data_IF_537653745860
#
_entry.id   IF_537653745860
#
_cell.length_a   1.000
_cell.length_b   1.000
_cell.length_c   1.000
_cell.angle_alpha   90.00
_cell.angle_beta   90.00
_cell.angle_gamma   90.00
#
_symmetry.space_group_name_H-M   'P 1'
#
loop_
_entity.id
_entity.type
_entity.pdbx_description
1 polymer ?
#
# COMPACT_ATOMS: atom_id res chain seq x y z
N UNK A 1 21.08 21.90 -5.40
CA UNK A 1 20.73 20.71 -5.68
C UNK A 1 19.14 21.04 -5.83
N UNK A 2 18.57 20.74 -6.79
CA UNK A 2 17.35 21.00 -7.20
C UNK A 2 16.47 19.64 -6.15
N UNK A 3 15.31 20.26 -5.76
CA UNK A 3 14.73 19.11 -4.92
C UNK A 3 13.73 18.44 -6.37
N UNK A 4 13.97 17.57 -5.94
CA UNK A 4 13.04 16.47 -7.03
C UNK A 4 11.50 16.76 -6.67
N UNK A 5 10.41 17.92 -6.99
CA UNK A 5 9.10 17.66 -6.74
C UNK A 5 8.07 16.31 -7.35
N UNK A 6 7.92 15.30 -6.11
CA UNK A 6 7.02 14.29 -6.81
C UNK A 6 5.79 14.81 -6.88
N UNK A 7 5.27 14.40 -8.06
CA UNK A 7 3.90 14.60 -8.52
C UNK A 7 3.24 13.05 -8.56
N UNK A 8 1.99 12.78 -8.51
CA UNK A 8 0.94 11.33 -8.82
C UNK A 8 0.30 12.25 -10.25
N UNK A 9 0.71 11.22 -11.52
CA UNK A 9 0.21 11.64 -12.54
C UNK A 9 -1.59 10.46 -12.86
N UNK A 10 -2.38 11.61 -12.95
CA UNK A 10 -3.54 10.78 -12.61
C UNK A 10 -4.69 11.15 -14.35
N UNK A 11 -5.24 10.58 -14.54
CA UNK A 11 -6.65 11.11 -15.45
C UNK A 11 -7.44 12.04 -15.38
N UNK A 12 -8.66 12.87 -15.99
CA UNK A 12 -9.77 13.37 -15.68
C UNK A 12 -10.49 12.90 -14.12
N UNK A 13 -10.60 11.40 -14.24
CA UNK A 13 -11.14 10.67 -13.33
C UNK A 13 -10.83 10.22 -11.99
N UNK A 14 -9.61 10.71 -11.62
CA UNK A 14 -8.06 10.53 -10.76
C UNK A 14 -7.74 9.12 -10.66
N UNK A 15 -8.00 8.54 -12.01
CA UNK A 15 -7.14 7.33 -12.03
C UNK A 15 -5.40 7.44 -12.00
N UNK A 16 -4.41 6.86 -11.36
CA UNK A 16 -3.60 6.55 -11.35
C UNK A 16 -2.94 6.05 -12.79
N UNK A 17 -2.01 6.65 -13.47
CA UNK A 17 -1.60 6.15 -14.62
C UNK A 17 -0.27 5.80 -14.50
N UNK A 18 0.39 5.35 -13.30
CA UNK A 18 1.33 4.13 -13.20
C UNK A 18 0.63 3.02 -13.32
N UNK A 19 2.19 2.04 -14.22
CA UNK A 19 1.87 0.98 -14.45
C UNK A 19 2.39 0.10 -12.44
N UNK A 20 1.87 -0.43 -11.96
CA UNK A 20 2.63 -1.33 -10.74
C UNK A 20 2.80 -2.70 -11.03
N UNK A 21 4.30 -2.33 -11.23
CA UNK A 21 5.52 -4.07 -11.72
C UNK A 21 5.16 -4.41 -12.99
N UNK A 22 5.38 -5.84 -13.37
CA UNK A 22 5.03 -6.24 -14.54
C UNK A 22 4.04 -7.40 -14.46
N UNK A 23 3.61 -7.91 -16.00
CA UNK A 23 2.76 -8.96 -15.39
C UNK A 23 3.00 -10.64 -15.28
N UNK A 24 4.75 -10.34 -15.18
CA UNK A 24 5.11 -11.78 -14.72
C UNK A 24 5.32 -11.64 -12.90
N UNK A 25 5.07 -10.17 -12.70
CA UNK A 25 5.67 -9.58 -10.95
C UNK A 25 5.23 -8.53 -11.01
N UNK A 26 3.34 -8.74 -10.55
CA UNK A 26 2.61 -7.64 -10.62
C UNK A 26 2.45 -7.01 -9.00
N UNK A 27 3.98 -6.31 -8.78
CA UNK A 27 3.80 -5.78 -7.66
C UNK A 27 4.87 -4.63 -7.61
N UNK A 28 5.24 -3.37 -7.26
CA UNK A 28 5.64 -2.29 -6.97
C UNK A 28 5.95 -1.62 -5.66
N UNK A 29 7.27 -1.61 -5.15
CA UNK A 29 7.30 -0.86 -4.13
C UNK A 29 7.69 0.69 -4.39
N UNK A 30 6.95 1.11 -3.64
CA UNK A 30 7.12 2.92 -3.45
C UNK A 30 7.63 3.58 -2.02
N UNK A 31 9.21 4.09 -2.22
CA UNK A 31 8.78 4.76 -1.03
C UNK A 31 8.61 6.54 -1.67
N UNK A 32 8.13 7.28 -0.50
CA UNK A 32 7.49 8.30 -0.76
C UNK A 32 7.81 9.18 0.75
N UNK A 33 9.00 10.07 0.12
CA UNK A 33 8.50 11.52 1.62
C UNK A 33 7.64 12.32 1.05
N UNK A 34 6.69 12.21 2.08
CA UNK A 34 5.57 13.20 2.26
C UNK A 34 5.93 14.45 1.64
N UNK A 35 6.51 15.27 2.14
CA UNK A 35 7.48 16.75 2.17
C UNK A 35 7.90 17.02 0.98
N UNK A 36 8.01 16.01 -0.03
CA UNK A 36 8.89 16.00 -1.40
C UNK A 36 8.02 16.22 -2.71
N UNK A 37 6.37 16.14 -1.89
CA UNK A 37 5.00 15.98 -2.94
C UNK A 37 5.06 17.84 -3.00
N UNK A 38 4.21 17.94 -4.51
CA UNK A 38 4.13 19.49 -4.72
C UNK A 38 3.38 20.19 -3.90
N UNK A 39 2.14 19.71 -3.30
CA UNK A 39 1.64 19.84 -2.11
C UNK A 39 1.71 19.54 -1.09
N UNK A 40 3.01 18.80 -0.51
CA UNK A 40 2.79 18.59 0.57
C UNK A 40 1.76 17.09 0.87
N UNK A 41 1.44 16.54 -0.02
CA UNK A 41 0.59 15.47 0.19
C UNK A 41 0.55 14.92 -1.40
N UNK A 42 -0.29 13.23 -0.57
CA UNK A 42 -0.58 12.71 -1.77
C UNK A 42 -1.42 12.90 -2.12
N UNK A 43 -1.80 13.57 -3.49
CA UNK A 43 -3.50 13.88 -3.80
C UNK A 43 -4.38 12.96 -4.08
N UNK A 44 -5.47 13.37 -4.27
CA UNK A 44 -6.63 12.28 -4.54
C UNK A 44 -6.41 11.19 -5.57
N UNK A 45 -6.56 10.09 -5.81
CA UNK A 45 -6.41 9.28 -6.86
C UNK A 45 -6.59 7.46 -6.47
N UNK A 46 -6.69 6.75 -7.81
CA UNK A 46 -7.28 5.45 -7.55
C UNK A 46 -6.84 4.58 -7.99
N UNK A 47 -6.44 3.17 -7.59
CA UNK A 47 -5.95 2.53 -8.88
C UNK A 47 -6.48 0.92 -8.79
N UNK A 48 -6.23 0.36 -9.48
CA UNK A 48 -6.89 -1.53 -9.71
C UNK A 48 -6.57 -2.12 -8.42
N UNK A 49 -5.18 -1.74 -8.56
CA UNK A 49 -4.74 -2.55 -7.59
C UNK A 49 -5.13 -2.50 -6.04
N UNK A 50 -4.12 -3.47 -5.16
CA UNK A 50 -4.19 -3.02 -3.57
C UNK A 50 -2.77 -2.67 -3.03
N UNK A 51 -3.45 -1.81 -1.98
CA UNK A 51 -1.89 -0.82 -1.52
C UNK A 51 -2.09 -1.25 0.01
N UNK A 52 -0.78 -1.26 0.21
CA UNK A 52 -0.46 -1.76 1.77
C UNK A 52 0.51 -0.47 1.42
N UNK A 53 0.26 0.42 3.23
CA UNK A 53 1.35 1.21 3.40
C UNK A 53 1.65 0.85 4.84
N UNK A 54 3.19 1.33 4.83
CA UNK A 54 3.18 1.11 6.58
C UNK A 54 3.87 2.54 6.74
N UNK A 55 3.58 3.48 7.54
CA UNK A 55 4.21 4.52 8.25
C UNK A 55 6.13 4.23 8.81
N UNK A 56 6.85 4.94 8.18
CA UNK A 56 8.20 4.26 8.57
C UNK A 56 9.04 5.28 9.50
N UNK A 57 8.85 6.94 9.13
CA UNK A 57 8.70 7.93 9.73
C UNK A 57 7.51 9.05 9.83
N UNK A 58 7.47 9.88 10.75
CA UNK A 58 6.34 10.69 11.26
C UNK A 58 4.89 10.13 11.13
N UNK A 59 4.00 10.57 10.83
CA UNK A 59 2.12 10.38 11.40
C UNK A 59 1.71 11.30 9.65
N UNK A 60 0.54 10.35 9.60
CA UNK A 60 0.04 10.63 8.13
C UNK A 60 -1.97 10.80 8.85
N UNK A 61 -2.54 11.56 7.95
CA UNK A 61 -4.11 11.54 8.22
C UNK A 61 -4.27 10.75 6.35
N UNK A 62 -4.69 10.00 6.53
CA UNK A 62 -5.29 8.99 5.42
C UNK A 62 -6.76 9.23 5.28
N UNK A 63 -7.27 9.12 4.10
CA UNK A 63 -8.89 9.63 3.92
C UNK A 63 -9.06 8.77 2.72
N UNK A 64 -10.25 7.78 3.20
CA UNK A 64 -10.66 6.96 1.86
C UNK A 64 -11.99 7.55 1.48
N UNK A 65 -12.72 6.78 0.87
CA UNK A 65 -14.26 7.37 0.37
C UNK A 65 -15.02 7.18 1.29
N UNK A 66 -14.98 6.32 2.50
CA UNK A 66 -16.03 5.89 3.34
C UNK A 66 -15.27 5.79 4.40
N UNK A 67 -14.26 6.34 4.96
CA UNK A 67 -13.73 6.07 6.23
C UNK A 67 -12.09 7.14 6.56
N UNK A 68 -11.52 7.31 7.52
CA UNK A 68 -10.46 8.11 7.49
C UNK A 68 -9.95 7.34 8.65
N UNK A 69 -8.33 7.46 8.62
CA UNK A 69 -7.06 6.81 9.49
C UNK A 69 -6.22 7.79 9.86
N UNK A 70 -5.94 8.38 11.19
CA UNK A 70 -4.65 8.64 11.64
C UNK A 70 -3.51 7.10 12.09
N UNK A 71 -2.34 7.22 11.28
CA UNK A 71 -1.16 6.43 11.72
C UNK A 71 0.05 7.35 12.00
N UNK A 72 0.61 6.94 12.64
CA UNK A 72 1.86 7.24 13.15
C UNK A 72 2.65 6.33 12.88
N UNK A 73 4.22 6.56 13.31
CA UNK A 73 5.43 5.84 12.92
C UNK A 73 5.45 4.24 13.40
N UNK A 74 4.90 3.01 12.55
CA UNK A 74 5.13 1.88 12.85
C UNK A 74 3.83 0.83 13.08
N UNK A 75 2.68 2.04 12.50
CA UNK A 75 1.21 2.04 12.21
C UNK A 75 0.96 1.50 10.33
N UNK A 76 0.35 0.62 9.88
CA UNK A 76 0.31 0.44 8.80
C UNK A 76 -1.15 0.50 8.40
N UNK A 77 -1.22 0.14 7.12
CA UNK A 77 -3.02 0.13 6.33
C UNK A 77 -2.75 -0.45 5.03
N UNK A 78 -3.99 -1.89 5.07
CA UNK A 78 -4.80 -1.78 3.76
C UNK A 78 -5.68 -0.86 3.29
N UNK A 79 -5.20 -0.38 1.20
CA UNK A 79 -6.40 0.07 1.01
C UNK A 79 -6.88 -0.65 -0.14
N UNK A 80 -7.91 -0.71 -0.14
CA UNK A 80 -8.41 -2.25 -1.31
C UNK A 80 -8.54 -1.41 -2.51
N UNK A 81 -8.68 -2.31 -3.78
CA UNK A 81 -8.55 -2.17 -4.88
C UNK A 81 -9.92 -1.22 -5.62
N UNK A 82 -9.80 -0.17 -6.22
CA UNK A 82 -10.54 0.95 -6.82
C UNK A 82 -10.94 1.75 -5.80
N UNK A 83 -10.12 2.11 -4.91
CA UNK A 83 -10.57 3.13 -3.65
C UNK A 83 -10.27 4.30 -3.97
N UNK A 84 -11.04 5.55 -4.05
CA UNK A 84 -10.63 6.97 -4.20
C UNK A 84 -9.44 6.94 -2.74
N UNK A 85 -8.68 7.91 -2.74
CA UNK A 85 -7.53 8.01 -1.64
C UNK A 85 -6.66 8.89 -1.51
N UNK A 86 -6.74 9.91 -0.63
CA UNK A 86 -5.51 10.93 -0.08
C UNK A 86 -4.75 10.81 1.02
N UNK A 87 -3.43 11.16 1.21
CA UNK A 87 -2.85 10.93 2.51
C UNK A 87 -2.04 12.47 2.57
N UNK A 88 -2.14 13.13 4.09
CA UNK A 88 -1.91 14.30 4.10
C UNK A 88 -0.73 13.72 5.33
N UNK A 89 0.07 14.10 5.36
CA UNK A 89 1.42 14.36 6.44
C UNK A 89 0.49 14.90 7.68
N UNK A 90 1.15 14.97 8.82
CA UNK A 90 0.91 15.28 10.10
C UNK A 90 1.77 16.18 10.19
N UNK A 91 1.78 16.64 11.33
CA UNK A 91 3.11 17.84 12.17
C UNK A 91 4.09 17.62 11.89
N UNK A 92 4.65 16.06 11.58
CA UNK A 92 6.22 15.84 12.05
C UNK A 92 7.00 16.64 10.58
N UNK A 93 8.48 17.36 10.97
CA UNK A 93 9.15 17.40 10.03
C UNK A 93 9.82 16.26 8.85
N UNK A 94 9.45 15.50 9.18
CA UNK A 94 9.54 14.06 8.23
C UNK A 94 8.53 13.09 8.03
N UNK A 95 8.24 12.84 7.22
CA UNK A 95 6.81 12.24 6.87
C UNK A 95 7.39 11.04 5.78
N UNK A 96 7.70 9.66 6.00
CA UNK A 96 8.32 8.75 4.67
C UNK A 96 7.48 7.52 5.17
N UNK A 97 6.97 7.25 3.96
CA UNK A 97 6.14 5.90 3.90
C UNK A 97 6.58 5.04 2.46
N UNK A 98 6.55 3.39 3.28
CA UNK A 98 6.70 2.29 2.53
C UNK A 98 5.66 1.84 2.29
N UNK A 99 5.54 1.72 0.79
CA UNK A 99 4.18 1.07 0.45
C UNK A 99 4.48 -0.12 -0.76
N UNK A 100 3.60 -1.21 -0.91
CA UNK A 100 3.42 -2.12 -1.93
C UNK A 100 2.28 -2.05 -2.26
N UNK A 101 1.90 -1.61 -3.60
CA UNK A 101 0.87 -1.54 -4.89
C UNK A 101 0.95 -2.92 -5.58
N UNK A 102 0.35 -4.08 -5.58
CA UNK A 102 0.04 -5.12 -6.33
C UNK A 102 -1.27 -5.78 -6.25
N UNK A 103 -1.36 -6.24 -7.51
CA UNK A 103 -2.48 -7.45 -7.99
C UNK A 103 -2.94 -8.17 -7.28
N UNK A 104 -3.87 -8.34 -7.45
CA UNK A 104 -4.83 -9.57 -5.86
C UNK A 104 -4.17 -10.81 -6.97
N UNK A 105 -3.87 -11.17 -8.22
CA UNK A 105 -3.27 -11.82 -8.78
C UNK A 105 -1.67 -12.86 -7.52
N UNK A 106 -0.85 -11.83 -7.34
CA UNK A 106 0.13 -11.93 -6.53
C UNK A 106 -0.63 -13.12 -5.54
N UNK A 107 -1.40 -12.73 -4.49
CA UNK A 107 -1.59 -13.53 -3.56
C UNK A 107 -2.38 -14.86 -3.78
N UNK A 108 -3.81 -14.25 -5.10
CA UNK A 108 -4.74 -15.51 -4.84
C UNK A 108 -4.64 -16.81 -6.06
N UNK A 109 -3.19 -16.79 -6.59
CA UNK A 109 -2.94 -18.00 -7.24
C UNK A 109 -3.47 -18.30 -8.59
N UNK A 110 -3.44 -19.26 -8.97
CA UNK A 110 -4.51 -19.25 -9.99
C UNK A 110 -5.89 -18.83 -10.32
N UNK A 111 -6.62 -18.68 -11.34
CA UNK A 111 -8.24 -18.20 -11.57
C UNK A 111 -8.91 -19.57 -11.09
N UNK A 112 -9.85 -18.95 -10.45
CA UNK A 112 -10.69 -20.01 -9.34
C UNK A 112 -9.76 -20.86 -8.39
N UNK A 113 -8.83 -20.53 -7.97
CA UNK A 113 -8.36 -21.25 -6.55
C UNK A 113 -8.73 -21.50 -5.52
N UNK A 114 -8.61 -21.94 -4.75
CA UNK A 114 -9.34 -21.84 -2.83
C UNK A 114 -9.08 -20.65 -2.46
N UNK A 115 -7.32 -20.25 -3.00
CA UNK A 115 -7.40 -18.90 -2.44
C UNK A 115 -7.96 -17.88 -2.81
N UNK A 116 -8.03 -17.58 -3.89
CA UNK A 116 -9.23 -16.51 -4.59
C UNK A 116 -10.50 -16.70 -4.55
N UNK A 117 -10.88 -17.59 -4.20
CA UNK A 117 -12.37 -17.58 -4.18
C UNK A 117 -12.99 -17.49 -2.61
N UNK A 118 -11.73 -18.31 -1.62
CA UNK A 118 -12.37 -18.31 -0.56
C UNK A 118 -11.64 -17.03 0.81
N UNK A 119 -10.76 -16.46 0.26
CA UNK A 119 -9.79 -15.81 0.48
C UNK A 119 -9.60 -13.86 0.53
N UNK A 120 -9.45 -14.51 -1.01
CA UNK A 120 -8.79 -13.07 -1.54
C UNK A 120 -10.24 -12.82 -2.52
N UNK A 121 -11.30 -12.84 -3.14
CA UNK A 121 -12.28 -12.08 -3.57
C UNK A 121 -13.06 -11.19 -3.00
N UNK A 122 -13.88 -12.68 -1.38
CA UNK A 122 -14.52 -12.12 -0.34
C UNK A 122 -14.00 -10.36 -0.18
N UNK A 123 -13.03 -9.89 0.45
CA UNK A 123 -11.91 -8.92 0.63
C UNK A 123 -11.99 -8.09 -0.61
N UNK A 124 -11.83 -8.45 -1.35
CA UNK A 124 -11.50 -7.38 -2.89
C UNK A 124 -12.38 -6.65 -3.30
N UNK A 125 -13.66 -7.61 -3.79
CA UNK A 125 -15.30 -7.59 -4.03
C UNK A 125 -15.76 -6.53 -3.16
N UNK A 126 -15.41 -6.40 -1.65
CA UNK A 126 -16.36 -6.13 -0.89
C UNK A 126 -16.62 -4.28 -0.45
N UNK A 127 -17.28 -4.34 -1.57
CA UNK A 127 -17.85 -2.52 -1.64
C UNK A 127 -18.05 -1.56 -0.81
N UNK A 128 -18.33 -2.61 0.79
CA UNK A 128 -18.41 -1.89 1.56
C UNK A 128 -16.65 -1.82 3.45
N UNK A 129 -16.04 -2.68 2.31
CA UNK A 129 -14.36 -2.50 2.34
C UNK A 129 -13.43 -1.36 2.30
N UNK A 130 -13.10 -0.20 2.50
CA UNK A 130 -12.47 0.57 1.79
C UNK A 130 -11.05 0.29 2.46
N UNK A 131 -10.66 0.02 3.60
CA UNK A 131 -9.45 0.02 3.76
C UNK A 131 -9.32 -0.67 5.48
N UNK A 132 -8.25 -0.96 5.52
CA UNK A 132 -8.29 -1.68 7.49
C UNK A 132 -6.46 -1.02 8.17
N UNK A 133 -6.90 -0.49 9.14
CA UNK A 133 -5.78 0.07 9.66
C UNK A 133 -5.56 -1.04 10.87
N UNK A 134 -3.64 -1.03 10.48
CA UNK A 134 -2.88 -2.11 11.29
C UNK A 134 -1.84 -1.27 12.25
N UNK A 135 -2.69 -1.15 13.67
CA UNK A 135 -2.23 -0.38 14.79
C UNK A 135 -1.06 -1.42 15.63
N UNK A 136 0.31 -0.71 15.57
CA UNK A 136 1.17 -1.32 16.25
C UNK A 136 0.89 -1.58 17.73
N UNK A 137 -0.05 -1.03 18.28
CA UNK A 137 0.17 -1.43 19.73
C UNK A 137 -1.13 -2.66 20.09
N UNK A 138 -1.64 -3.38 18.51
CA UNK A 138 -2.28 -4.52 18.42
C UNK A 138 -1.06 -5.61 18.10
N UNK A 139 -1.56 -6.71 18.62
CA UNK A 139 -0.64 -7.79 18.21
C UNK A 139 -0.53 -8.18 16.60
N UNK A 140 -2.17 -8.38 16.17
CA UNK A 140 -2.19 -8.79 14.65
C UNK A 140 -1.56 -7.34 13.71
N UNK A 141 -1.59 -6.26 14.16
CA UNK A 141 -1.30 -4.72 13.44
C UNK A 141 0.06 -5.02 13.53
N UNK A 142 0.55 -5.02 14.71
CA UNK A 142 2.67 -5.26 14.86
C UNK A 142 2.50 -6.27 13.76
N UNK A 143 1.72 -7.63 13.61
CA UNK A 143 2.47 -8.58 12.96
C UNK A 143 2.01 -8.05 11.15
N UNK A 144 0.67 -7.50 11.01
CA UNK A 144 0.66 -6.67 9.18
C UNK A 144 1.76 -6.45 9.40
N UNK A 145 1.84 -4.35 10.01
CA UNK A 145 2.57 -4.14 9.91
C UNK A 145 4.40 -4.17 9.29
N UNK A 146 4.67 -5.24 10.48
CA UNK A 146 5.79 -6.42 10.32
C UNK A 146 6.07 -6.77 9.20
N UNK A 147 5.15 -7.42 8.70
CA UNK A 147 5.06 -8.33 6.97
C UNK A 147 4.95 -7.13 5.90
N UNK A 148 4.73 -6.10 5.92
CA UNK A 148 4.67 -4.63 4.78
C UNK A 148 5.87 -4.68 5.30
N UNK A 149 6.95 -4.03 6.47
CA UNK A 149 8.18 -3.67 6.47
C UNK A 149 9.10 -4.70 5.99
N UNK A 150 8.94 -5.87 6.33
CA UNK A 150 9.63 -7.19 5.39
C UNK A 150 9.46 -7.44 3.84
N UNK A 151 8.29 -7.38 3.53
CA UNK A 151 7.98 -7.73 2.04
C UNK A 151 8.78 -6.45 1.33
N UNK A 152 8.80 -5.44 2.10
CA UNK A 152 9.50 -4.14 1.21
C UNK A 152 10.79 -3.96 1.04
N UNK A 153 11.35 -4.55 2.23
CA UNK A 153 12.74 -4.60 2.53
C UNK A 153 13.31 -5.83 1.13
N UNK A 154 13.02 -6.76 1.41
CA UNK A 154 13.00 -7.97 0.22
C UNK A 154 12.93 -7.25 -1.42
N UNK A 155 12.10 -6.22 -1.64
CA UNK A 155 11.93 -5.63 -2.83
C UNK A 155 12.79 -4.55 -3.34
N UNK A 156 13.66 -4.16 -2.13
CA UNK A 156 14.94 -3.05 -2.11
C UNK A 156 16.24 -4.10 -2.63
N UNK A 157 16.25 -5.17 -1.61
CA UNK A 157 17.63 -5.81 -1.79
C UNK A 157 17.43 -6.41 -3.03
N UNK A 158 16.64 -7.00 -3.75
CA UNK A 158 16.12 -7.46 -5.16
C UNK A 158 17.20 -8.44 -5.08
N UNK A 159 17.44 -9.26 -4.27
CA UNK A 159 18.36 -10.65 -4.22
C UNK A 159 17.24 -11.44 -4.71
N UNK A 160 18.23 -12.96 -5.71
CA UNK A 160 17.69 -14.14 -6.01
C UNK A 160 16.26 -14.61 -5.49
N UNK A 161 15.52 -14.32 -5.83
CA UNK A 161 13.81 -15.00 -5.45
C UNK A 161 13.39 -14.14 -3.93
N UNK A 162 13.77 -12.96 -4.42
CA UNK A 162 12.82 -11.58 -3.69
C UNK A 162 11.42 -11.66 -3.77
N UNK A 163 10.95 -11.97 -5.24
CA UNK A 163 9.77 -11.82 -5.20
C UNK A 163 8.97 -12.96 -4.62
N UNK A 164 9.10 -14.58 -4.34
CA UNK A 164 8.94 -15.42 -3.48
C UNK A 164 8.52 -15.09 -2.10
N UNK A 165 9.68 -14.04 -1.54
CA UNK A 165 9.91 -13.60 0.30
C UNK A 165 8.60 -12.62 -0.34
N UNK A 166 8.29 -12.05 -1.30
CA UNK A 166 7.66 -10.69 -0.85
C UNK A 166 6.26 -11.01 -0.89
N UNK A 167 6.12 -11.94 -1.77
CA UNK A 167 4.50 -12.70 -1.97
C UNK A 167 4.14 -13.43 -0.63
N UNK A 168 5.61 -14.15 -0.09
CA UNK A 168 5.19 -14.74 1.08
C UNK A 168 5.02 -13.77 2.58
N UNK A 169 5.59 -13.11 2.46
CA UNK A 169 5.09 -11.50 3.64
C UNK A 169 3.61 -11.14 3.57
N UNK A 170 3.41 -11.07 1.88
CA UNK A 170 2.43 -10.51 1.64
C UNK A 170 0.77 -11.57 1.67
N UNK A 171 0.98 -12.37 1.46
CA UNK A 171 0.10 -13.84 1.96
C UNK A 171 0.04 -13.76 3.60
N UNK A 172 0.96 -14.23 4.55
CA UNK A 172 0.85 -13.65 5.67
C UNK A 172 0.43 -12.55 6.15
N UNK A 173 0.42 -11.25 5.79
CA UNK A 173 -0.11 -10.56 6.28
C UNK A 173 -1.62 -10.28 5.84
N UNK A 174 -2.10 -11.34 4.83
CA UNK A 174 -3.55 -11.58 4.33
C UNK A 174 -3.85 -12.01 5.65
N UNK A 175 -3.68 -13.15 5.42
CA UNK A 175 -4.05 -14.54 7.05
C UNK A 175 -4.11 -13.81 8.11
#
# INVERSE_FOLDING_TARGET
MEQQIIEIIVDENKQQLELFGTPMFPCKACYSDINKFVTGDISWHWHEEIEVIRVKSGSIHLYLDNSDFILNEGDGVFINSNILHYIRAGTSEECILNSLVFNKNLISGGVQSVFEQNFVNPIVENKNLSGIAFYKNTSWGEEASACIKNAFSQFEKSEFGYEILVREYLSHMWY
#
